data_IF_770073513512
#
_entry.id   IF_770073513512
#
_cell.length_a   1.000
_cell.length_b   1.000
_cell.length_c   1.000
_cell.angle_alpha   90.00
_cell.angle_beta   90.00
_cell.angle_gamma   90.00
#
_symmetry.space_group_name_H-M   'P 1'
#
loop_
_entity.id
_entity.type
_entity.pdbx_description
1 polymer ?
#
# COMPACT_ATOMS: atom_id res chain seq x y z
N UNK A 1 -20.43 23.98 -9.49
CA UNK A 1 -19.17 23.32 -8.87
C UNK A 1 -18.91 22.36 -9.52
N UNK A 2 -17.61 22.26 -9.92
CA UNK A 2 -17.05 21.56 -11.01
C UNK A 2 -16.47 20.37 -10.38
N UNK A 3 -17.27 19.02 -10.44
CA UNK A 3 -16.62 18.07 -10.47
C UNK A 3 -15.89 17.29 -11.14
N UNK A 4 -14.72 17.33 -11.15
CA UNK A 4 -13.25 16.62 -11.46
C UNK A 4 -13.33 15.04 -11.31
N UNK A 5 -14.35 14.58 -12.31
CA UNK A 5 -14.15 13.26 -12.43
C UNK A 5 -12.32 12.85 -13.18
N UNK A 6 -11.78 12.12 -12.82
CA UNK A 6 -10.74 11.60 -13.93
C UNK A 6 -11.21 11.47 -15.36
N UNK A 7 -10.83 12.04 -16.21
CA UNK A 7 -11.15 11.87 -17.57
C UNK A 7 -11.01 10.47 -18.09
N UNK A 8 -11.86 9.52 -18.39
CA UNK A 8 -11.90 8.36 -19.03
C UNK A 8 -11.80 9.20 -20.46
N UNK A 9 -11.55 9.08 -21.38
CA UNK A 9 -12.03 9.14 -22.91
C UNK A 9 -13.17 8.44 -22.82
N UNK A 10 -14.28 9.19 -23.18
CA UNK A 10 -15.22 8.84 -24.07
C UNK A 10 -15.52 8.60 -25.18
N UNK A 11 -15.41 7.22 -25.26
CA UNK A 11 -14.98 6.08 -26.43
C UNK A 11 -13.64 5.23 -26.28
N UNK A 12 -13.48 4.88 -24.79
CA UNK A 12 -12.29 3.60 -24.73
C UNK A 12 -12.73 2.45 -24.97
N UNK A 13 -12.43 1.64 -25.77
CA UNK A 13 -13.14 -0.16 -25.66
C UNK A 13 -11.39 -0.59 -25.97
N UNK A 14 -11.81 -1.58 -25.08
CA UNK A 14 -10.68 -3.08 -25.21
C UNK A 14 -11.39 -4.13 -26.38
N UNK A 15 -10.68 -5.09 -26.95
CA UNK A 15 -10.90 -5.74 -27.85
C UNK A 15 -10.57 -7.04 -27.09
N UNK A 16 -11.43 -8.39 -27.46
CA UNK A 16 -10.77 -9.43 -27.31
C UNK A 16 -11.21 -10.11 -28.40
N UNK A 17 -10.81 -11.30 -28.84
CA UNK A 17 -11.03 -12.05 -30.22
C UNK A 17 -10.96 -13.61 -29.64
N UNK A 18 -12.02 -14.18 -28.65
CA UNK A 18 -12.27 -15.72 -28.42
C UNK A 18 -12.58 -16.24 -29.81
N UNK A 19 -12.00 -17.59 -30.71
CA UNK A 19 -12.30 -17.66 -31.50
C UNK A 19 -13.06 -17.19 -32.87
N UNK A 20 -11.86 -16.21 -33.06
CA UNK A 20 -12.53 -15.12 -34.41
C UNK A 20 -13.71 -14.29 -34.31
N UNK A 21 -14.49 -14.03 -32.87
CA UNK A 21 -15.48 -13.47 -32.83
C UNK A 21 -14.32 -12.28 -32.32
N UNK A 22 -14.77 -11.14 -32.87
CA UNK A 22 -14.09 -9.71 -32.10
C UNK A 22 -15.08 -9.05 -31.38
N UNK A 23 -14.96 -8.95 -30.26
CA UNK A 23 -15.50 -8.49 -28.97
C UNK A 23 -15.34 -7.14 -28.63
N UNK A 24 -15.94 -5.38 -28.57
CA UNK A 24 -15.50 -4.71 -27.96
C UNK A 24 -16.39 -4.72 -26.96
N UNK A 25 -15.28 -4.04 -26.08
CA UNK A 25 -15.86 -3.86 -24.40
C UNK A 25 -15.60 -2.91 -24.34
N UNK A 26 -16.44 -1.55 -23.48
CA UNK A 26 -16.51 0.10 -23.35
C UNK A 26 -15.70 -0.05 -21.96
N UNK A 27 -14.14 0.68 -21.74
CA UNK A 27 -14.12 0.47 -20.78
C UNK A 27 -14.13 2.02 -20.21
N UNK A 28 -14.85 1.73 -18.62
CA UNK A 28 -15.27 2.86 -17.83
C UNK A 28 -14.10 3.36 -16.78
N UNK A 29 -13.45 2.17 -16.31
CA UNK A 29 -12.63 2.84 -15.18
C UNK A 29 -11.27 2.23 -15.73
N UNK A 30 -10.10 2.59 -14.74
CA UNK A 30 -8.53 2.06 -14.86
C UNK A 30 -7.94 2.38 -16.19
N UNK A 31 -6.31 2.34 -15.66
CA UNK A 31 -5.53 2.13 -16.51
C UNK A 31 -5.05 1.12 -17.60
N UNK A 32 -4.80 1.02 -18.43
CA UNK A 32 -4.08 0.43 -19.42
C UNK A 32 -2.79 -0.85 -18.60
N UNK A 33 -3.29 -1.89 -17.91
CA UNK A 33 -1.66 -3.29 -17.76
C UNK A 33 -1.22 -3.03 -18.93
N UNK A 34 0.36 -3.24 -18.79
CA UNK A 34 1.36 -3.02 -19.50
C UNK A 34 2.05 -1.66 -20.65
N UNK A 35 0.75 -0.54 -20.53
CA UNK A 35 0.98 0.42 -21.28
C UNK A 35 2.01 1.60 -20.10
N UNK A 36 3.50 2.03 -20.78
CA UNK A 36 4.26 2.79 -20.60
C UNK A 36 3.81 3.63 -19.84
N UNK A 37 2.46 4.60 -19.68
CA UNK A 37 2.11 5.98 -19.48
C UNK A 37 1.09 5.70 -18.52
N UNK A 38 0.54 4.38 -18.51
CA UNK A 38 0.15 4.15 -17.12
C UNK A 38 0.23 4.30 -15.63
N UNK A 39 1.55 3.80 -15.51
CA UNK A 39 2.16 4.28 -14.27
C UNK A 39 1.95 5.52 -13.55
N UNK A 40 2.66 6.55 -14.50
CA UNK A 40 2.18 8.03 -14.51
C UNK A 40 0.71 8.39 -14.55
N UNK A 41 0.34 7.81 -15.08
CA UNK A 41 -1.58 8.34 -14.36
C UNK A 41 -1.88 8.45 -13.78
N UNK A 42 -1.43 6.70 -12.54
CA UNK A 42 -2.06 6.26 -12.19
C UNK A 42 -1.76 7.40 -10.74
N UNK A 43 -0.12 7.51 -11.10
CA UNK A 43 1.16 8.10 -9.83
C UNK A 43 0.05 9.76 -9.74
N UNK A 44 -0.58 10.34 -10.47
CA UNK A 44 -0.38 11.84 -10.71
C UNK A 44 -2.34 11.79 -10.31
N UNK A 45 -2.98 10.92 -10.66
CA UNK A 45 -4.49 10.54 -9.80
C UNK A 45 -4.05 10.61 -8.52
N UNK A 46 -3.17 9.75 -8.02
CA UNK A 46 -3.23 9.67 -6.22
C UNK A 46 -2.43 11.04 -5.77
N UNK A 47 -1.97 11.66 -6.64
CA UNK A 47 -1.31 13.18 -5.73
C UNK A 47 -2.04 13.77 -5.99
N UNK A 48 -3.29 13.54 -7.10
CA UNK A 48 -4.18 14.70 -7.11
C UNK A 48 -5.58 14.25 -5.46
N UNK A 49 -5.60 13.28 -5.44
CA UNK A 49 -5.83 13.05 -3.93
C UNK A 49 -5.72 13.57 -2.63
N UNK A 50 -4.23 13.35 -2.70
CA UNK A 50 -3.11 13.38 -1.49
C UNK A 50 -2.85 15.19 -1.41
N UNK A 51 -2.95 15.58 -2.76
CA UNK A 51 -2.44 16.71 -2.34
C UNK A 51 -4.47 17.69 -2.31
N UNK A 52 -5.06 17.06 -1.74
CA UNK A 52 -6.38 17.33 -1.26
C UNK A 52 -6.51 17.31 0.27
N UNK A 53 -5.74 16.08 0.47
CA UNK A 53 -5.89 15.66 1.81
C UNK A 53 -4.94 16.71 2.76
N UNK A 54 -5.67 17.44 4.26
CA UNK A 54 -4.98 18.41 4.50
C UNK A 54 -4.92 17.72 6.27
N UNK A 55 -5.84 16.74 6.72
CA UNK A 55 -5.82 16.33 7.54
C UNK A 55 -6.55 17.47 8.54
N UNK A 56 -6.82 18.89 8.38
CA UNK A 56 -7.09 19.58 8.99
C UNK A 56 -7.83 19.76 10.04
N UNK A 57 -8.65 18.43 10.13
CA UNK A 57 -9.92 18.07 11.55
C UNK A 57 -9.37 16.87 12.33
N UNK A 58 -8.23 17.19 11.74
CA UNK A 58 -7.14 16.35 13.02
C UNK A 58 -6.22 17.59 14.32
N UNK A 59 -6.20 18.73 13.59
CA UNK A 59 -5.61 20.21 14.29
C UNK A 59 -6.77 20.83 15.20
N UNK A 60 -6.74 19.57 16.67
CA UNK A 60 -7.24 20.43 17.69
C UNK A 60 -7.12 22.06 17.89
N UNK A 61 -8.10 22.78 18.57
CA UNK A 61 -8.25 24.22 18.92
C UNK A 61 -6.91 24.21 20.19
N UNK A 62 -6.32 25.38 19.97
CA UNK A 62 -5.31 25.65 21.39
C UNK A 62 -5.59 26.18 22.45
N UNK A 63 -7.09 26.06 22.48
CA UNK A 63 -7.77 26.78 24.14
C UNK A 63 -8.62 25.49 24.63
N UNK A 64 -8.24 24.21 23.80
CA UNK A 64 -9.25 23.04 24.84
C UNK A 64 -8.47 22.15 25.65
N UNK A 65 -8.35 22.63 27.22
CA UNK A 65 -7.55 22.21 28.11
C UNK A 65 -7.85 20.92 28.90
N UNK A 66 -8.52 20.28 28.15
CA UNK A 66 -9.01 18.97 28.38
C UNK A 66 -7.89 17.89 27.92
N UNK A 67 -6.92 17.14 28.63
CA UNK A 67 -5.79 16.26 28.88
C UNK A 67 -6.46 15.04 27.22
N UNK A 68 -6.61 15.66 26.30
CA UNK A 68 -6.78 14.96 24.95
C UNK A 68 -5.30 15.46 23.99
N UNK A 69 -4.56 14.45 24.13
CA UNK A 69 -3.53 14.53 23.25
C UNK A 69 -3.73 15.07 22.19
N UNK A 70 -3.52 16.35 21.56
CA UNK A 70 -3.55 16.98 20.37
C UNK A 70 -3.56 16.03 18.99
N UNK A 71 -4.72 15.76 18.41
CA UNK A 71 -4.74 14.82 17.23
C UNK A 71 -3.57 15.13 16.19
N UNK A 72 -2.37 14.98 16.58
CA UNK A 72 -1.77 15.59 15.10
C UNK A 72 -1.49 14.30 14.27
N UNK A 73 -1.81 14.77 13.11
CA UNK A 73 -1.71 13.95 11.90
C UNK A 73 -0.32 13.80 11.59
N UNK A 74 0.39 12.35 11.81
CA UNK A 74 1.70 11.79 10.99
C UNK A 74 2.69 11.57 12.65
N UNK A 75 3.73 11.99 12.66
CA UNK A 75 5.15 11.78 13.20
C UNK A 75 5.98 13.33 13.07
N UNK A 76 6.54 14.15 14.09
CA UNK A 76 7.02 15.00 13.62
C UNK A 76 8.73 14.22 13.44
N UNK A 77 8.85 14.87 12.21
CA UNK A 77 10.90 14.28 11.88
C UNK A 77 12.05 15.41 11.10
N UNK A 78 12.53 16.13 11.71
CA UNK A 78 13.00 17.27 11.17
C UNK A 78 12.60 18.44 10.97
N UNK A 79 11.01 18.67 11.64
CA UNK A 79 10.38 19.88 12.07
C UNK A 79 9.28 19.36 10.63
N UNK A 80 9.46 18.55 9.95
CA UNK A 80 8.29 18.37 9.02
C UNK A 80 7.44 16.85 9.87
N UNK A 81 6.24 17.20 9.56
CA UNK A 81 5.26 16.04 9.65
C UNK A 81 5.59 14.72 8.56
N UNK A 82 5.63 13.83 9.04
CA UNK A 82 5.71 12.35 8.09
C UNK A 82 4.10 11.82 8.03
N UNK A 83 3.71 11.96 7.28
CA UNK A 83 2.16 11.31 7.36
C UNK A 83 1.86 10.04 6.63
N UNK A 84 2.34 9.49 5.78
CA UNK A 84 1.70 9.40 4.29
C UNK A 84 3.61 8.66 3.59
N UNK A 85 3.97 6.99 3.47
CA UNK A 85 4.58 7.10 2.18
C UNK A 85 3.80 6.13 1.12
N UNK A 86 4.29 6.62 0.22
CA UNK A 86 3.18 6.07 -1.15
C UNK A 86 4.17 4.96 -2.57
N UNK A 87 3.80 3.82 -2.51
CA UNK A 87 4.61 3.26 -3.72
C UNK A 87 3.78 2.81 -4.22
N UNK A 88 3.45 2.64 -5.73
CA UNK A 88 2.48 2.54 -6.35
C UNK A 88 0.81 2.57 -5.85
N UNK A 89 0.24 1.53 -5.67
CA UNK A 89 -0.84 1.21 -4.88
C UNK A 89 -0.42 0.96 -3.67
N UNK A 90 0.52 0.79 -3.23
CA UNK A 90 0.55 0.75 -1.81
C UNK A 90 1.01 2.31 -0.95
N UNK A 91 0.23 2.44 0.24
CA UNK A 91 -0.12 3.43 0.64
C UNK A 91 0.18 3.03 2.45
N UNK A 92 1.34 3.50 2.88
CA UNK A 92 1.45 3.54 4.39
C UNK A 92 1.26 4.94 5.19
N UNK A 93 0.41 4.90 6.00
CA UNK A 93 -0.60 6.07 7.00
C UNK A 93 0.22 5.70 8.24
N UNK A 94 0.92 6.72 8.53
CA UNK A 94 1.85 7.13 9.95
C UNK A 94 1.14 8.45 10.68
N UNK A 95 0.68 7.85 11.91
CA UNK A 95 -0.17 8.53 13.00
C UNK A 95 0.07 8.31 14.47
N UNK A 96 -0.02 9.28 15.22
CA UNK A 96 0.45 9.97 16.53
C UNK A 96 -0.23 8.78 17.74
N UNK A 97 -1.23 8.69 17.12
CA UNK A 97 -1.94 7.75 18.36
C UNK A 97 -3.78 6.67 17.15
N UNK A 98 -3.84 5.33 17.87
CA UNK A 98 -4.85 4.89 17.06
C UNK A 98 -6.43 5.88 16.54
N UNK A 99 -6.93 6.95 17.01
CA UNK A 99 -7.84 7.32 16.56
C UNK A 99 -7.37 8.78 15.61
N UNK A 100 -6.10 8.99 15.52
CA UNK A 100 -5.61 9.69 14.14
C UNK A 100 -5.91 8.60 13.16
N UNK A 101 -5.27 7.22 13.49
CA UNK A 101 -5.10 6.58 12.46
C UNK A 101 -6.69 6.48 11.99
N UNK A 102 -7.54 6.12 12.86
CA UNK A 102 -8.80 6.04 11.97
C UNK A 102 -9.81 7.06 11.43
N UNK A 103 -9.29 8.55 11.77
CA UNK A 103 -9.29 9.95 11.10
C UNK A 103 -9.08 9.89 9.64
N UNK A 104 -7.42 9.61 9.74
CA UNK A 104 -6.74 9.67 8.60
C UNK A 104 -6.97 8.64 7.68
N UNK A 105 -7.11 7.24 8.13
CA UNK A 105 -7.72 6.33 7.03
C UNK A 105 -8.97 6.44 6.88
N UNK A 106 -10.12 7.09 7.60
CA UNK A 106 -11.53 7.81 7.42
C UNK A 106 -11.29 8.58 5.90
N UNK A 107 -10.65 9.71 6.02
CA UNK A 107 -10.33 10.87 4.88
C UNK A 107 -9.75 10.16 3.68
N UNK A 108 -8.83 9.50 4.07
CA UNK A 108 -8.14 8.94 2.85
C UNK A 108 -9.40 8.10 1.66
N UNK A 109 -10.02 7.25 2.69
CA UNK A 109 -11.21 6.41 1.84
C UNK A 109 -12.00 7.37 1.11
N UNK A 110 -12.43 8.04 1.89
CA UNK A 110 -13.38 9.59 1.26
C UNK A 110 -12.67 9.96 0.13
N UNK A 111 -12.10 10.30 -0.09
CA UNK A 111 -10.83 11.15 -1.08
C UNK A 111 -10.84 10.11 -2.06
N UNK A 112 -10.35 8.86 -2.14
CA UNK A 112 -9.61 8.05 -2.68
C UNK A 112 -11.15 7.40 -3.45
N UNK A 113 -12.32 7.47 -2.71
CA UNK A 113 -13.31 6.92 -3.27
C UNK A 113 -13.89 7.75 -4.23
N UNK A 114 -13.93 9.22 -4.30
CA UNK A 114 -14.17 10.12 -5.37
C UNK A 114 -13.71 10.07 -6.52
N UNK A 115 -12.06 9.24 -7.00
CA UNK A 115 -11.44 8.80 -7.92
C UNK A 115 -12.15 7.91 -8.49
N UNK A 116 -12.58 6.82 -7.51
CA UNK A 116 -12.74 5.73 -8.15
C UNK A 116 -11.83 4.63 -7.65
N UNK A 117 -11.26 4.58 -6.50
CA UNK A 117 -10.27 3.84 -5.87
C UNK A 117 -10.93 3.51 -4.51
N UNK A 118 -10.72 2.25 -4.53
CA UNK A 118 -11.29 1.46 -3.34
C UNK A 118 -10.04 0.50 -2.42
N UNK A 119 -10.42 1.11 -1.26
CA UNK A 119 -9.23 0.32 -0.13
C UNK A 119 -9.64 -1.11 -0.51
N UNK A 120 -8.79 -1.83 -0.36
CA UNK A 120 -8.74 -3.62 0.21
C UNK A 120 -8.11 -3.35 1.59
N UNK A 121 -9.51 -3.55 2.44
CA UNK A 121 -9.11 -3.85 3.58
C UNK A 121 -9.01 -5.36 4.51
N UNK A 122 -9.18 -6.62 3.84
CA UNK A 122 -8.12 -7.84 4.01
C UNK A 122 -6.74 -7.80 3.72
N UNK A 123 -6.14 -6.93 3.10
CA UNK A 123 -4.66 -6.22 2.63
C UNK A 123 -4.70 -5.62 3.41
N UNK A 124 -5.06 -4.58 3.89
CA UNK A 124 -4.61 -3.31 5.20
C UNK A 124 -4.34 -3.97 6.35
N UNK A 125 -3.32 -3.65 7.05
CA UNK A 125 -3.32 -3.91 8.48
C UNK A 125 -2.82 -2.65 9.18
N UNK A 126 -2.79 -2.72 10.56
CA UNK A 126 -2.42 -1.74 11.69
C UNK A 126 -0.83 -2.40 12.12
N UNK A 127 0.29 -1.56 12.25
CA UNK A 127 1.04 -1.98 13.42
C UNK A 127 1.30 -0.70 14.26
N UNK A 128 1.70 -1.17 15.36
CA UNK A 128 1.71 -0.29 16.16
C UNK A 128 2.95 -0.23 16.99
N UNK A 129 3.42 0.89 17.30
CA UNK A 129 4.65 0.71 18.48
C UNK A 129 4.28 0.36 20.39
N UNK A 130 5.13 -0.19 21.25
CA UNK A 130 4.73 -0.68 22.65
C UNK A 130 3.97 0.23 22.96
N UNK A 131 4.39 1.96 22.69
CA UNK A 131 3.84 3.12 23.54
C UNK A 131 2.47 3.27 23.29
N UNK A 132 2.10 2.94 22.08
CA UNK A 132 0.43 3.39 20.95
C UNK A 132 -0.50 2.22 22.31
N UNK A 133 -1.62 3.67 22.59
CA UNK A 133 -2.79 2.46 23.44
C UNK A 133 -3.10 1.33 22.61
N UNK A 134 -3.79 0.57 22.63
CA UNK A 134 -4.80 -0.77 22.18
C UNK A 134 -5.80 -0.36 21.94
N UNK A 135 -6.07 0.82 21.61
CA UNK A 135 -7.83 0.95 21.21
C UNK A 135 -7.69 1.06 19.59
N UNK A 136 -8.85 0.05 19.12
CA UNK A 136 -9.23 -0.43 17.73
C UNK A 136 -8.63 0.92 16.88
N UNK A 137 -8.35 0.34 15.44
CA UNK A 137 -8.49 1.36 14.79
C UNK A 137 -9.48 0.88 13.46
N UNK A 138 -10.40 1.67 13.05
CA UNK A 138 -11.82 1.56 12.34
C UNK A 138 -11.42 2.29 11.24
N UNK A 139 -12.27 1.64 10.32
CA UNK A 139 -13.00 2.63 9.08
C UNK A 139 -14.33 2.09 8.50
N UNK A 140 -14.87 3.24 7.77
CA UNK A 140 -16.27 2.91 7.64
C UNK A 140 -16.27 2.69 6.21
N UNK A 141 -16.93 1.89 5.93
CA UNK A 141 -16.63 1.66 3.93
C UNK A 141 -18.54 1.14 4.28
N UNK A 142 -19.03 1.88 3.05
CA UNK A 142 -20.40 1.50 2.68
C UNK A 142 -21.46 1.50 4.14
N UNK A 143 -21.04 2.84 5.01
CA UNK A 143 -22.66 2.49 6.51
C UNK A 143 -21.99 1.10 6.99
N UNK A 144 -20.68 0.72 6.71
CA UNK A 144 -20.39 -0.24 7.76
C UNK A 144 -18.96 0.06 8.38
N UNK A 145 -18.96 0.07 9.84
CA UNK A 145 -17.38 0.09 11.03
C UNK A 145 -17.13 -1.22 10.88
N UNK A 146 -15.51 -1.69 10.12
CA UNK A 146 -14.91 -2.76 10.07
C UNK A 146 -13.59 -2.12 11.27
N UNK A 147 -13.08 -2.78 12.28
CA UNK A 147 -11.75 -2.55 12.76
C UNK A 147 -10.63 -3.67 11.84
N UNK A 148 -9.91 -2.73 11.49
CA UNK A 148 -8.51 -2.95 10.94
C UNK A 148 -7.72 -3.98 11.69
N UNK A 149 -7.49 -5.16 10.98
CA UNK A 149 -6.42 -6.59 11.43
C UNK A 149 -5.25 -5.50 11.94
N UNK A 150 -4.74 -5.94 13.23
CA UNK A 150 -3.47 -5.71 14.06
C UNK A 150 -2.83 -6.68 13.75
N UNK A 151 -1.14 -6.55 12.93
CA UNK A 151 -0.48 -7.46 13.22
C UNK A 151 0.56 -6.80 14.22
N UNK A 152 1.37 -8.14 14.00
CA UNK A 152 2.98 -7.40 15.01
C UNK A 152 4.16 -7.98 13.69
N UNK A 153 3.99 -8.35 12.75
CA UNK A 153 4.81 -8.80 11.55
C UNK A 153 4.20 -8.22 10.37
N UNK A 154 4.79 -7.56 9.22
CA UNK A 154 3.94 -7.53 8.37
C UNK A 154 5.11 -7.73 6.81
N UNK A 155 4.97 -7.96 5.54
CA UNK A 155 5.84 -7.90 4.64
C UNK A 155 5.57 -6.61 3.43
N UNK A 156 6.25 -5.86 3.98
CA UNK A 156 6.49 -4.72 2.82
C UNK A 156 6.92 -4.33 2.18
N UNK A 157 6.81 -4.02 0.62
CA UNK A 157 7.54 -4.11 -0.53
C UNK A 157 8.76 -5.18 -0.67
N UNK A 158 8.04 -6.25 -0.12
CA UNK A 158 9.14 -7.37 0.18
C UNK A 158 10.51 -7.46 1.28
N UNK A 159 10.08 -6.51 2.41
CA UNK A 159 10.67 -6.56 3.11
C UNK A 159 9.73 -7.15 4.82
N UNK A 160 10.14 -8.09 5.45
CA UNK A 160 9.45 -8.05 6.80
C UNK A 160 9.68 -6.84 7.32
N UNK A 161 8.67 -6.13 8.06
CA UNK A 161 8.90 -5.54 9.21
C UNK A 161 8.34 -6.18 10.66
N UNK A 162 8.40 -5.92 11.74
CA UNK A 162 8.28 -6.58 12.63
C UNK A 162 8.19 -5.38 13.86
N UNK A 163 7.16 -5.35 14.95
CA UNK A 163 7.05 -4.17 16.21
C UNK A 163 8.07 -3.94 16.86
N UNK A 164 9.42 -5.19 16.48
CA UNK A 164 10.10 -5.04 17.75
C UNK A 164 11.70 -4.77 16.88
N UNK A 165 11.41 -3.62 15.90
CA UNK A 165 12.29 -3.59 15.14
C UNK A 165 13.73 -4.91 15.05
N UNK A 166 13.26 -5.71 15.09
CA UNK A 166 14.33 -6.96 15.19
C UNK A 166 14.58 -7.07 13.85
N UNK A 167 16.26 -7.07 13.32
CA UNK A 167 16.48 -7.89 11.68
C UNK A 167 16.18 -8.98 11.80
N UNK A 168 16.23 -10.15 13.10
CA UNK A 168 16.42 -11.80 12.42
C UNK A 168 15.32 -12.33 11.64
N UNK A 169 13.91 -11.73 12.11
CA UNK A 169 13.56 -12.86 11.27
C UNK A 169 13.26 -12.60 9.68
N UNK A 170 13.66 -11.09 9.43
CA UNK A 170 13.60 -10.59 7.97
C UNK A 170 14.98 -11.63 7.62
N UNK A 171 15.64 -11.52 8.09
CA UNK A 171 17.54 -12.48 7.66
C UNK A 171 16.89 -13.91 7.13
N UNK A 172 16.06 -14.41 8.71
CA UNK A 172 15.76 -16.16 8.87
C UNK A 172 15.31 -15.83 7.12
N UNK A 173 14.12 -15.21 7.05
CA UNK A 173 13.25 -15.42 5.88
C UNK A 173 13.87 -15.31 4.48
N UNK A 174 14.64 -14.26 3.74
CA UNK A 174 15.28 -14.19 3.43
C UNK A 174 16.18 -15.14 2.72
N UNK A 175 17.11 -16.19 4.10
CA UNK A 175 17.85 -16.85 3.62
C UNK A 175 16.68 -18.40 3.37
N UNK A 176 15.40 -17.94 3.49
CA UNK A 176 14.40 -19.36 3.81
C UNK A 176 14.46 -19.51 1.94
N UNK A 177 14.14 -18.27 1.83
CA UNK A 177 13.51 -18.09 0.47
C UNK A 177 14.82 -18.21 -0.98
N UNK A 178 15.91 -17.49 -0.48
CA UNK A 178 17.17 -18.12 -1.46
C UNK A 178 17.76 -19.36 -1.42
N UNK A 179 17.59 -20.55 0.17
CA UNK A 179 17.48 -22.12 -0.02
C UNK A 179 16.18 -22.44 -1.17
N UNK A 180 15.06 -21.88 -0.72
CA UNK A 180 13.91 -23.03 -1.62
C UNK A 180 13.82 -22.49 -2.98
N UNK A 181 14.74 -21.53 -3.40
CA UNK A 181 14.86 -21.31 -5.03
C UNK A 181 15.93 -21.86 -5.49
N UNK A 182 17.17 -21.79 -4.76
CA UNK A 182 18.52 -22.80 -4.60
C UNK A 182 18.26 -24.15 -4.89
N UNK A 183 17.49 -25.02 -4.14
CA UNK A 183 17.17 -26.18 -4.55
C UNK A 183 16.01 -26.29 -5.49
N UNK A 184 15.22 -25.78 -6.26
CA UNK A 184 14.36 -25.93 -6.88
C UNK A 184 15.20 -26.11 -8.16
N UNK A 185 16.19 -24.76 -8.23
CA UNK A 185 17.51 -25.14 -9.26
C UNK A 185 18.22 -26.51 -9.39
N UNK A 186 18.80 -26.69 -8.29
CA UNK A 186 19.67 -28.10 -7.86
C UNK A 186 19.50 -29.20 -8.80
N UNK A 187 18.15 -29.61 -8.38
CA UNK A 187 18.08 -30.73 -9.58
C UNK A 187 18.44 -30.81 -10.85
N UNK A 188 17.74 -29.67 -11.44
CA UNK A 188 18.27 -29.48 -12.84
C UNK A 188 20.17 -29.33 -13.31
N UNK A 189 20.31 -28.43 -12.04
CA UNK A 189 22.08 -28.65 -12.00
C UNK A 189 22.47 -29.59 -12.06
N UNK A 190 21.98 -30.44 -11.31
CA UNK A 190 22.39 -32.09 -10.78
C UNK A 190 22.39 -32.96 -12.12
N UNK A 191 21.21 -33.16 -12.38
CA UNK A 191 21.17 -33.35 -13.43
C UNK A 191 21.34 -32.91 -14.81
N UNK A 192 21.86 -31.96 -15.05
CA UNK A 192 22.85 -31.65 -15.96
C UNK A 192 24.04 -32.09 -15.88
N UNK A 193 24.52 -33.22 -15.47
CA UNK A 193 25.76 -33.69 -15.07
C UNK A 193 26.46 -34.20 -16.24
N UNK A 194 27.08 -32.69 -16.97
CA UNK A 194 27.83 -32.72 -18.57
C UNK A 194 29.08 -32.10 -17.86
N UNK A 195 30.03 -33.34 -18.28
CA UNK A 195 31.39 -32.97 -17.92
C UNK A 195 32.16 -31.86 -18.32
N UNK A 196 31.05 -30.83 -19.05
CA UNK A 196 31.67 -30.20 -20.08
C UNK A 196 31.32 -28.51 -19.51
N UNK A 197 31.02 -28.54 -18.31
CA UNK A 197 30.31 -27.04 -17.63
C UNK A 197 30.91 -27.07 -16.21
N UNK A 198 31.97 -27.38 -16.30
CA UNK A 198 33.17 -27.56 -14.71
C UNK A 198 33.96 -26.39 -15.22
N UNK A 199 33.46 -25.08 -14.98
CA UNK A 199 34.35 -24.01 -14.97
C UNK A 199 35.55 -24.63 -13.91
N UNK A 200 36.88 -24.73 -13.73
CA UNK A 200 37.56 -25.03 -12.87
C UNK A 200 37.80 -23.66 -12.48
N UNK A 201 36.83 -23.37 -11.37
CA UNK A 201 37.51 -22.40 -10.23
C UNK A 201 38.25 -23.18 -9.35
N UNK A 202 39.59 -23.63 -9.62
CA UNK A 202 40.52 -23.33 -8.52
C UNK A 202 41.37 -22.59 -8.04
N UNK A 203 41.57 -21.65 -7.00
CA UNK A 203 42.28 -20.75 -6.41
C UNK A 203 41.87 -20.96 -5.41
#
# INVERSE_FOLDING_TARGET
>A
MGGYSVIIPTNCTTTITPFHKKIEIPITRGVRQGDPISPNLFSACLESVFNKMSWQHLRGDEDDENDKAKLLPGIRINGQNLTHLRFADDIVLVASNPKAASLMIQEMVEMCGKVGLRMNTNKTKVMRNKFASQSPVNVTLNNVTTCIEEVNEYVYLGRLLNHNNELEPELHRRRRAAWAAFNNIKNTTDALSCPRIRAQSSI
#
